data_IF_469432030693
#
_entry.id   IF_469432030693
#
_cell.length_a   1.000
_cell.length_b   1.000
_cell.length_c   1.000
_cell.angle_alpha   90.00
_cell.angle_beta   90.00
_cell.angle_gamma   90.00
#
_symmetry.space_group_name_H-M   'P 1'
#
loop_
_entity.id
_entity.type
_entity.pdbx_description
1 polymer ?
#
# COMPACT_ATOMS: atom_id res chain seq x y z
N UNK A 1 -21.06 -10.65 11.70
CA UNK A 1 -20.11 -10.74 10.73
C UNK A 1 -19.41 -9.30 11.37
N UNK A 2 -18.10 -9.10 12.01
CA UNK A 2 -17.81 -7.79 12.60
C UNK A 2 -17.78 -6.50 11.79
N UNK A 3 -18.51 -5.84 11.89
CA UNK A 3 -18.54 -4.57 10.96
C UNK A 3 -16.74 -3.89 11.89
N UNK A 4 -16.33 -3.96 10.75
CA UNK A 4 -14.54 -3.35 11.44
C UNK A 4 -14.65 -2.28 10.87
N UNK A 5 -14.49 -1.04 11.52
CA UNK A 5 -13.99 0.31 11.09
C UNK A 5 -13.73 0.14 9.89
N UNK A 6 -13.91 0.94 9.18
CA UNK A 6 -13.09 1.61 7.81
C UNK A 6 -12.08 2.48 8.16
N UNK A 7 -10.77 2.57 8.51
CA UNK A 7 -10.26 3.98 8.22
C UNK A 7 -10.08 4.80 7.14
N UNK A 8 -9.51 3.82 6.35
CA UNK A 8 -9.38 4.07 4.86
C UNK A 8 -10.00 3.66 3.99
N UNK A 9 -10.39 3.70 2.79
CA UNK A 9 -10.73 3.24 1.22
C UNK A 9 -9.80 3.89 0.66
N UNK A 10 -9.05 2.97 -0.05
CA UNK A 10 -8.43 3.28 -1.36
C UNK A 10 -8.99 3.66 -2.47
N UNK A 11 -9.42 4.69 -2.82
CA UNK A 11 -10.19 5.16 -4.37
C UNK A 11 -8.79 4.78 -5.89
N UNK A 12 -9.75 4.11 -6.58
CA UNK A 12 -9.18 3.74 -7.58
C UNK A 12 -9.60 4.65 -9.24
N UNK A 13 -8.65 4.95 -10.20
CA UNK A 13 -9.24 5.56 -10.57
C UNK A 13 -9.17 5.19 -12.35
N UNK A 14 -10.34 5.84 -12.47
CA UNK A 14 -11.35 5.24 -13.74
C UNK A 14 -11.00 5.21 -15.10
N UNK A 15 -9.16 5.06 -15.47
CA UNK A 15 -8.85 5.17 -16.41
C UNK A 15 -8.19 4.26 -16.27
N UNK A 16 -7.91 3.08 -14.76
CA UNK A 16 -7.35 1.68 -15.25
C UNK A 16 -7.93 0.44 -16.08
N UNK A 17 -9.03 0.73 -16.96
CA UNK A 17 -9.40 0.21 -17.98
C UNK A 17 -8.72 0.36 -19.22
N UNK A 18 -8.10 2.22 -19.16
CA UNK A 18 -7.63 2.60 -20.59
C UNK A 18 -6.33 1.88 -20.50
N UNK A 19 -5.83 1.89 -19.68
CA UNK A 19 -4.30 1.41 -19.33
C UNK A 19 -4.42 -0.65 -19.90
N UNK A 20 -4.89 -1.00 -19.20
CA UNK A 20 -4.64 -2.75 -19.85
C UNK A 20 -5.48 -2.32 -21.04
N UNK A 21 -6.12 -1.48 -21.64
CA UNK A 21 -6.53 -1.54 -23.10
C UNK A 21 -5.37 -1.42 -24.17
N UNK A 22 -4.55 0.21 -23.54
CA UNK A 22 -3.87 0.34 -24.46
C UNK A 22 -2.57 -0.94 -24.41
N UNK A 23 -2.24 -1.60 -23.13
CA UNK A 23 -0.91 -2.67 -23.17
C UNK A 23 -1.63 -4.10 -24.15
N UNK A 24 -3.33 -4.11 -24.42
CA UNK A 24 -3.97 -5.13 -25.05
C UNK A 24 -3.59 -5.08 -26.37
N UNK A 25 -3.95 -3.76 -26.70
CA UNK A 25 -3.81 -3.19 -28.44
C UNK A 25 -1.92 -3.36 -28.41
N UNK A 26 -1.25 -2.90 -27.94
CA UNK A 26 0.39 -2.50 -28.30
C UNK A 26 0.10 -4.50 -28.34
N UNK A 27 0.03 -5.32 -27.77
CA UNK A 27 0.18 -6.81 -27.98
C UNK A 27 -0.23 -7.42 -28.97
N UNK A 28 -1.23 -6.51 -29.14
CA UNK A 28 -2.13 -6.65 -30.66
C UNK A 28 -1.84 -6.68 -31.79
N UNK A 29 -1.21 -5.24 -31.65
CA UNK A 29 -0.33 -4.74 -33.09
C UNK A 29 0.87 -5.38 -33.45
N UNK A 30 1.70 -5.75 -32.30
CA UNK A 30 2.88 -6.64 -31.92
C UNK A 30 2.49 -8.13 -33.11
N UNK A 31 1.30 -8.81 -32.40
CA UNK A 31 0.78 -10.02 -33.07
C UNK A 31 0.32 -10.09 -34.85
N UNK A 32 1.00 -11.02 -35.34
CA UNK A 32 0.82 -10.95 -36.84
C UNK A 32 -0.82 -11.20 -37.16
N UNK A 33 -0.94 -12.33 -36.28
CA UNK A 33 -2.08 -12.30 -36.20
C UNK A 33 -3.40 -12.05 -35.62
N UNK A 34 -3.08 -11.26 -34.53
CA UNK A 34 -4.25 -10.48 -33.70
C UNK A 34 -4.66 -9.19 -34.09
N UNK A 35 -4.24 -8.80 -35.45
CA UNK A 35 -4.83 -7.81 -36.61
C UNK A 35 -6.56 -7.79 -36.84
N UNK A 36 -6.86 -9.07 -37.29
CA UNK A 36 -8.60 -9.11 -37.27
C UNK A 36 -9.47 -9.71 -36.25
N UNK A 37 -8.44 -9.76 -35.01
CA UNK A 37 -9.51 -9.92 -33.78
C UNK A 37 -9.14 -8.46 -32.68
N UNK A 38 -8.35 -6.91 -32.93
CA UNK A 38 -8.90 -6.04 -32.85
C UNK A 38 -10.22 -5.61 -32.83
N UNK A 39 -11.05 -5.65 -33.61
CA UNK A 39 -12.31 -4.65 -33.11
C UNK A 39 -13.45 -5.70 -32.20
N UNK A 40 -13.26 -6.76 -32.44
CA UNK A 40 -13.75 -7.80 -31.28
C UNK A 40 -13.68 -7.76 -30.04
N UNK A 41 -11.93 -7.64 -30.02
CA UNK A 41 -11.41 -7.43 -28.46
C UNK A 41 -11.60 -6.39 -28.08
N UNK A 42 -11.87 -4.89 -29.27
CA UNK A 42 -12.13 -3.60 -28.31
C UNK A 42 -13.22 -3.65 -27.70
N UNK A 43 -14.21 -4.25 -28.08
CA UNK A 43 -16.00 -4.13 -27.53
C UNK A 43 -15.83 -4.82 -26.40
N UNK A 44 -15.14 -6.36 -26.18
CA UNK A 44 -15.11 -7.48 -25.35
C UNK A 44 -14.22 -6.59 -23.81
N UNK A 45 -12.83 -6.36 -24.19
CA UNK A 45 -11.78 -5.31 -23.48
C UNK A 45 -12.41 -4.72 -22.64
N UNK A 46 -13.35 -3.47 -23.58
CA UNK A 46 -13.67 -1.98 -22.42
C UNK A 46 -14.35 -2.95 -21.35
N UNK A 47 -15.37 -3.99 -21.79
CA UNK A 47 -16.61 -4.02 -20.78
C UNK A 47 -15.81 -5.13 -19.68
N UNK A 48 -14.77 -6.01 -19.95
CA UNK A 48 -14.04 -7.12 -19.12
C UNK A 48 -13.17 -5.65 -18.12
N UNK A 49 -12.49 -4.99 -19.08
CA UNK A 49 -11.95 -4.32 -18.15
C UNK A 49 -12.60 -3.09 -17.36
N UNK A 50 -13.59 -2.77 -17.67
CA UNK A 50 -14.33 -1.93 -16.83
C UNK A 50 -14.81 -2.46 -15.61
N UNK A 51 -14.60 -3.77 -15.89
CA UNK A 51 -15.78 -4.68 -14.87
C UNK A 51 -14.28 -5.25 -13.81
N UNK A 52 -13.26 -5.24 -14.24
CA UNK A 52 -12.42 -5.06 -13.38
C UNK A 52 -12.07 -4.42 -12.64
N UNK A 53 -11.92 -3.22 -13.14
CA UNK A 53 -11.89 -2.19 -11.86
C UNK A 53 -13.20 -1.72 -11.15
N UNK A 54 -14.10 -2.16 -11.50
CA UNK A 54 -15.70 -1.73 -10.79
C UNK A 54 -15.51 -3.31 -9.26
N UNK A 55 -14.61 -4.05 -9.12
CA UNK A 55 -14.20 -5.26 -9.08
C UNK A 55 -13.23 -5.16 -7.93
N UNK A 56 -12.62 -4.05 -8.02
CA UNK A 56 -10.98 -3.79 -7.45
C UNK A 56 -11.54 -2.89 -6.22
N UNK A 57 -10.86 -3.00 -4.75
CA UNK A 57 -11.20 -2.13 -3.84
C UNK A 57 -10.12 -2.62 -2.53
N UNK A 58 -9.67 -1.81 -2.06
CA UNK A 58 -8.43 -1.81 -0.77
C UNK A 58 -9.52 -1.33 0.50
N UNK A 59 -9.55 -1.85 1.29
CA UNK A 59 -9.73 -1.01 2.69
C UNK A 59 -9.06 -1.37 4.09
N UNK A 60 -8.71 0.06 4.56
CA UNK A 60 -7.64 -0.07 5.62
C UNK A 60 -8.31 0.05 6.74
N UNK A 61 -8.43 -1.28 7.38
CA UNK A 61 -8.88 -1.49 8.86
C UNK A 61 -7.96 -1.23 10.00
N UNK A 62 -8.60 -1.15 11.18
CA UNK A 62 -7.64 -0.74 12.40
C UNK A 62 -6.66 -1.53 12.57
N UNK A 63 -6.52 -2.94 12.36
CA UNK A 63 -5.59 -4.08 12.42
C UNK A 63 -5.00 -4.60 10.89
N UNK A 64 -6.19 -4.51 9.74
CA UNK A 64 -5.25 -5.05 8.49
C UNK A 64 -5.96 -4.56 7.31
N UNK A 65 -5.44 -4.96 6.55
CA UNK A 65 -5.61 -4.18 4.97
C UNK A 65 -6.03 -5.37 4.14
N UNK A 66 -7.29 -5.23 3.86
CA UNK A 66 -8.68 -6.01 3.02
C UNK A 66 -8.55 -5.33 1.38
N UNK A 67 -7.34 -6.40 0.85
CA UNK A 67 -7.24 -6.48 -0.70
C UNK A 67 -8.37 -7.10 -1.30
N UNK A 68 -9.40 -6.37 -1.97
CA UNK A 68 -10.54 -7.09 -3.04
C UNK A 68 -9.81 -6.92 -4.56
N UNK A 69 -9.76 -7.96 -5.01
CA UNK A 69 -9.60 -7.88 -6.57
C UNK A 69 -10.64 -9.08 -7.22
N UNK A 70 -10.52 -8.71 -8.81
CA UNK A 70 -10.84 -9.73 -9.60
C UNK A 70 -12.69 -9.79 -9.83
N UNK A 71 -12.85 -9.73 -11.04
CA UNK A 71 -14.46 -9.28 -11.80
C UNK A 71 -14.89 -11.04 -11.87
N UNK A 72 -14.05 -12.07 -12.52
CA UNK A 72 -14.49 -13.70 -12.61
C UNK A 72 -14.20 -14.52 -11.48
N UNK A 73 -12.73 -13.90 -10.90
CA UNK A 73 -12.57 -15.03 -9.75
C UNK A 73 -12.14 -13.70 -8.98
N UNK A 74 -13.13 -14.01 -8.08
CA UNK A 74 -13.24 -12.39 -6.49
C UNK A 74 -11.90 -13.45 -5.58
N UNK A 75 -11.01 -12.38 -5.42
CA UNK A 75 -9.95 -12.71 -4.58
C UNK A 75 -9.77 -11.70 -3.78
N UNK A 76 -10.20 -12.50 -2.34
CA UNK A 76 -9.97 -11.17 -1.29
C UNK A 76 -9.30 -11.68 -0.32
N UNK A 77 -8.10 -10.69 0.16
CA UNK A 77 -7.15 -11.10 0.87
C UNK A 77 -6.98 -10.25 2.43
N UNK A 78 -6.35 -10.90 3.46
CA UNK A 78 -6.83 -9.84 4.47
C UNK A 78 -5.44 -10.00 5.01
N UNK A 79 -4.49 -8.94 4.77
CA UNK A 79 -3.46 -8.95 5.11
C UNK A 79 -2.78 -8.28 6.28
N UNK A 80 -2.56 -8.87 8.01
CA UNK A 80 -2.46 -8.02 8.76
C UNK A 80 -1.58 -7.14 8.46
N UNK A 81 -1.76 -5.96 9.68
CA UNK A 81 -0.73 -5.03 9.67
C UNK A 81 0.95 -5.51 10.02
N UNK A 82 0.95 -6.56 11.00
CA UNK A 82 2.16 -6.61 11.48
C UNK A 82 2.82 -7.59 10.74
N UNK A 83 2.09 -8.19 9.51
CA UNK A 83 2.72 -9.13 8.47
C UNK A 83 3.08 -8.22 7.16
N UNK A 84 3.27 -6.87 7.28
CA UNK A 84 3.57 -5.93 6.00
C UNK A 84 4.87 -5.50 5.86
N UNK A 85 5.87 -5.99 5.32
CA UNK A 85 6.85 -6.18 5.66
C UNK A 85 7.68 -4.35 4.77
N UNK A 86 7.38 -4.86 3.53
CA UNK A 86 7.47 -3.39 2.68
C UNK A 86 6.36 -2.75 1.91
N UNK A 87 5.82 -1.93 1.53
CA UNK A 87 5.14 -0.90 0.27
C UNK A 87 5.73 0.07 -0.20
N UNK A 88 6.04 -0.80 -1.52
CA UNK A 88 6.75 -0.05 -2.82
C UNK A 88 5.45 0.57 -3.75
N UNK A 89 5.90 1.90 -4.01
CA UNK A 89 4.87 2.70 -4.80
C UNK A 89 6.28 2.75 -6.26
N UNK A 90 5.17 2.36 -7.22
CA UNK A 90 5.30 1.86 -8.73
C UNK A 90 4.94 3.15 -9.33
N UNK A 91 5.50 3.84 -9.98
CA UNK A 91 4.87 4.67 -11.62
C UNK A 91 5.63 4.69 -12.44
N UNK A 92 5.34 3.75 -13.48
CA UNK A 92 6.07 3.28 -14.49
C UNK A 92 5.33 4.62 -15.27
N UNK A 93 6.23 4.68 -16.75
CA UNK A 93 6.00 6.25 -17.55
C UNK A 93 4.30 6.27 -18.07
N UNK A 94 3.79 4.98 -18.21
CA UNK A 94 2.22 4.60 -19.06
C UNK A 94 1.24 5.36 -17.65
N UNK A 95 1.51 4.47 -16.69
CA UNK A 95 0.72 4.89 -15.23
C UNK A 95 1.21 6.13 -14.95
N UNK A 96 2.18 6.66 -15.29
CA UNK A 96 2.19 8.15 -14.95
C UNK A 96 1.89 9.21 -15.88
N UNK A 97 1.35 8.69 -17.16
CA UNK A 97 0.63 9.51 -18.33
C UNK A 97 -0.45 9.28 -17.81
N UNK A 98 -0.79 8.54 -17.46
CA UNK A 98 -2.52 7.70 -16.89
C UNK A 98 -2.95 8.64 -15.85
N UNK A 99 -2.11 9.34 -14.63
CA UNK A 99 -2.27 9.69 -13.41
C UNK A 99 -2.60 8.72 -12.49
N UNK A 100 -1.83 7.34 -12.82
CA UNK A 100 -1.64 6.49 -12.42
C UNK A 100 -0.88 6.08 -11.49
N UNK A 101 -0.75 5.35 -10.05
CA UNK A 101 0.18 4.67 -9.12
C UNK A 101 0.19 3.32 -8.77
N UNK A 102 1.47 2.24 -8.87
CA UNK A 102 0.70 0.99 -8.42
C UNK A 102 1.55 0.86 -7.23
N UNK A 103 0.29 0.34 -6.38
CA UNK A 103 1.38 -0.27 -4.80
C UNK A 103 1.66 -1.60 -5.04
N UNK A 104 2.88 -2.26 -4.06
CA UNK A 104 3.01 -3.40 -4.04
C UNK A 104 3.30 -3.37 -2.56
N UNK A 105 2.55 -4.33 -2.10
CA UNK A 105 2.62 -5.39 -0.76
C UNK A 105 3.59 -5.88 -0.77
N UNK A 106 4.38 -6.01 0.43
CA UNK A 106 5.00 -7.47 0.43
C UNK A 106 5.18 -7.82 1.77
N UNK A 107 4.36 -9.22 2.46
CA UNK A 107 4.62 -9.86 3.85
C UNK A 107 5.29 -10.39 3.92
N UNK A 108 5.74 -10.69 5.19
CA UNK A 108 6.65 -11.24 6.05
C UNK A 108 5.95 -12.97 5.83
N UNK A 109 6.74 -14.30 5.57
CA UNK A 109 5.98 -15.30 5.22
C UNK A 109 5.40 -15.84 3.61
N UNK A 110 5.28 -14.96 3.05
CA UNK A 110 5.22 -15.06 1.70
C UNK A 110 5.98 -15.30 0.25
N UNK A 111 6.78 -16.52 0.18
CA UNK A 111 7.58 -17.24 -0.78
C UNK A 111 6.75 -16.38 -2.14
N UNK A 112 7.65 -16.43 -3.39
CA UNK A 112 7.45 -15.96 -4.50
C UNK A 112 6.05 -17.11 -5.11
N UNK A 113 5.60 -17.02 -5.36
CA UNK A 113 4.42 -17.83 -5.80
C UNK A 113 3.40 -17.99 -4.97
N UNK A 114 3.33 -17.66 -3.39
CA UNK A 114 2.23 -17.30 -2.54
C UNK A 114 1.19 -16.53 -2.99
N UNK A 115 0.07 -16.99 -2.93
CA UNK A 115 -1.12 -15.53 -2.72
C UNK A 115 -0.78 -15.09 -1.21
N UNK A 116 -0.24 -14.85 -0.43
CA UNK A 116 -0.15 -13.97 0.21
C UNK A 116 1.01 -12.68 0.27
N UNK A 117 2.42 -13.71 -0.45
CA UNK A 117 3.32 -12.76 -0.65
C UNK A 117 3.27 -11.62 -0.90
N UNK A 118 2.84 -11.53 -1.65
CA UNK A 118 2.89 -10.20 -2.52
C UNK A 118 1.63 -9.46 -3.35
N UNK A 119 0.99 -8.43 -3.01
CA UNK A 119 -0.42 -7.96 -3.48
C UNK A 119 0.21 -6.79 -4.40
N UNK A 120 -0.49 -7.08 -5.67
CA UNK A 120 0.12 -5.62 -6.17
C UNK A 120 -1.19 -5.06 -6.98
N UNK A 121 -1.89 -3.91 -6.29
CA UNK A 121 -3.07 -2.65 -6.69
C UNK A 121 -2.45 -1.72 -7.62
N UNK A 122 -2.91 -2.04 -9.21
CA UNK A 122 -2.69 -0.90 -10.05
C UNK A 122 -3.51 0.61 -9.94
N UNK A 123 -3.35 1.40 -9.97
CA UNK A 123 -4.03 2.37 -10.37
C UNK A 123 -4.41 3.09 -8.63
N UNK A 124 -4.02 3.10 -7.87
CA UNK A 124 -4.54 3.86 -6.30
C UNK A 124 -4.75 5.33 -6.57
N UNK A 125 -5.28 6.13 -6.51
CA UNK A 125 -5.13 7.19 -6.32
C UNK A 125 -4.90 7.65 -5.03
N UNK A 126 -3.78 8.39 -4.93
CA UNK A 126 -3.09 9.22 -4.14
C UNK A 126 -2.01 8.13 -3.36
N UNK A 127 -1.37 7.00 -4.07
CA UNK A 127 -0.90 6.14 -3.85
C UNK A 127 0.64 6.00 -2.73
N UNK A 128 1.19 7.12 -2.73
CA UNK A 128 1.74 8.09 -1.72
C UNK A 128 0.98 8.31 -0.48
N UNK A 129 0.16 9.42 -0.17
CA UNK A 129 -0.68 9.51 0.74
C UNK A 129 -1.23 8.05 1.61
N UNK A 130 -1.88 7.05 0.28
CA UNK A 130 -2.32 5.77 1.08
C UNK A 130 -1.23 4.89 1.39
N UNK A 131 0.25 5.14 1.31
CA UNK A 131 0.96 4.28 2.07
C UNK A 131 1.54 4.86 3.43
N UNK A 132 1.85 6.06 3.10
CA UNK A 132 2.76 6.88 4.66
C UNK A 132 0.93 6.82 5.44
N UNK A 133 -0.24 6.60 5.13
CA UNK A 133 -1.07 6.14 5.93
C UNK A 133 -1.67 4.51 6.64
N UNK A 134 -0.70 4.03 5.61
CA UNK A 134 -0.62 2.15 6.15
C UNK A 134 0.30 2.09 6.77
N UNK A 135 1.32 2.54 6.64
CA UNK A 135 3.05 3.18 7.13
C UNK A 135 2.40 3.42 8.54
N UNK A 136 1.83 4.78 8.48
CA UNK A 136 1.69 5.11 10.00
C UNK A 136 0.95 4.11 11.00
N UNK A 137 -0.47 3.72 10.91
CA UNK A 137 -1.29 2.65 11.25
C UNK A 137 -0.41 1.90 11.73
N UNK A 138 0.56 1.15 10.94
CA UNK A 138 1.00 -0.10 10.78
C UNK A 138 1.96 -0.20 12.11
N UNK A 139 2.46 1.20 12.16
CA UNK A 139 3.84 1.83 13.43
C UNK A 139 2.91 1.79 14.73
N UNK A 140 1.59 2.38 14.51
CA UNK A 140 0.91 2.73 15.94
C UNK A 140 0.41 1.31 16.19
N UNK A 141 0.01 0.03 15.69
CA UNK A 141 -0.30 -0.88 16.07
C UNK A 141 0.68 -2.04 16.68
N UNK A 142 1.90 -1.92 16.04
CA UNK A 142 3.45 -2.43 16.14
C UNK A 142 3.45 -1.77 17.47
N UNK A 143 3.58 -0.08 18.01
CA UNK A 143 3.89 0.24 18.91
C UNK A 143 2.89 -0.14 20.51
N UNK A 144 1.79 -0.39 19.91
CA UNK A 144 0.33 -0.44 20.82
C UNK A 144 0.12 0.77 21.36
N UNK A 145 0.26 1.95 20.91
CA UNK A 145 0.47 3.64 21.04
C UNK A 145 -0.54 4.33 20.09
N UNK A 146 -1.47 5.05 20.84
CA UNK A 146 -2.33 5.51 20.02
C UNK A 146 -1.52 6.92 19.35
N UNK A 147 -1.67 7.30 18.50
CA UNK A 147 -0.92 8.24 17.48
C UNK A 147 -0.04 9.67 18.38
N UNK A 148 0.83 9.69 19.00
CA UNK A 148 1.38 10.79 19.12
C UNK A 148 1.75 11.75 18.45
N UNK A 149 0.51 12.59 18.98
CA UNK A 149 0.82 13.98 18.28
C UNK A 149 1.94 14.19 19.20
N UNK A 150 2.76 15.51 18.42
CA UNK A 150 3.95 16.26 18.78
C UNK A 150 5.01 15.15 19.15
N UNK A 151 6.28 15.27 18.01
CA UNK A 151 8.03 14.42 18.67
C UNK A 151 8.50 15.63 19.35
N UNK A 152 8.01 17.13 19.56
CA UNK A 152 8.69 17.90 19.92
C UNK A 152 9.02 17.85 21.69
N UNK A 153 8.47 17.17 22.48
CA UNK A 153 8.64 17.31 24.08
C UNK A 153 9.83 16.20 24.62
N UNK A 154 9.89 15.55 23.75
CA UNK A 154 10.66 14.15 24.39
C UNK A 154 12.18 14.08 24.36
N UNK A 155 12.50 14.74 23.25
CA UNK A 155 14.17 14.65 22.76
C UNK A 155 14.82 16.06 24.62
N UNK A 156 14.22 17.04 24.73
CA UNK A 156 14.57 17.90 26.24
C UNK A 156 13.95 16.95 27.20
N UNK A 157 13.31 16.10 27.75
CA UNK A 157 13.35 15.43 28.91
C UNK A 157 14.32 14.55 28.77
N UNK A 158 14.93 13.74 28.10
CA UNK A 158 15.76 12.89 27.56
C UNK A 158 16.93 13.58 28.00
N UNK A 159 16.98 14.72 27.37
CA UNK A 159 18.35 15.61 27.37
C UNK A 159 18.77 16.17 28.77
N UNK A 160 17.61 16.49 29.56
CA UNK A 160 17.61 16.44 30.76
C UNK A 160 17.97 15.31 31.63
N UNK A 161 17.72 14.06 31.64
CA UNK A 161 17.69 13.22 32.39
C UNK A 161 19.04 12.77 31.92
N UNK A 162 19.59 12.72 30.97
CA UNK A 162 21.47 12.51 30.59
C UNK A 162 22.17 13.62 31.41
N UNK A 163 21.66 14.83 31.69
CA UNK A 163 22.52 16.05 32.01
C UNK A 163 22.59 15.89 33.47
N UNK A 164 21.63 15.29 34.34
CA UNK A 164 21.17 15.14 35.46
C UNK A 164 22.13 13.79 35.95
N UNK A 165 21.90 12.90 35.02
CA UNK A 165 22.73 11.71 35.47
C UNK A 165 23.74 12.04 35.31
N UNK A 166 24.91 12.35 34.58
CA UNK A 166 25.93 13.20 34.90
C UNK A 166 26.34 13.63 35.96
N UNK A 167 25.65 14.90 36.28
CA UNK A 167 25.93 15.61 37.26
C UNK A 167 26.05 15.17 38.60
N UNK A 168 25.27 13.70 38.94
CA UNK A 168 25.37 12.94 40.12
C UNK A 168 26.64 12.14 39.70
N UNK A 169 27.01 11.79 38.76
CA UNK A 169 28.28 10.69 38.39
C UNK A 169 29.74 11.99 39.00
N UNK A 170 29.48 13.29 38.31
CA UNK A 170 30.54 13.98 39.15
C UNK A 170 30.32 14.29 40.05
N UNK A 171 29.37 14.47 41.33
CA UNK A 171 29.53 15.21 42.60
C UNK A 171 29.98 13.66 43.54
N UNK A 172 29.93 12.58 43.04
CA UNK A 172 30.21 11.35 43.79
C UNK A 172 31.74 11.10 43.32
N UNK A 173 32.36 11.48 42.00
CA UNK A 173 33.44 11.30 41.62
C UNK A 173 34.37 12.62 42.57
N UNK A 174 33.70 13.76 42.80
CA UNK A 174 34.23 15.28 43.87
C UNK A 174 34.67 14.44 45.19
N UNK A 175 33.36 13.39 45.83
CA UNK A 175 33.85 13.31 46.90
C UNK A 175 34.54 11.92 46.80
N UNK A 176 35.07 11.69 46.15
CA UNK A 176 35.79 10.36 46.77
C UNK A 176 38.00 10.75 46.54
N UNK A 177 38.14 12.04 45.90
CA UNK A 177 39.36 12.62 45.29
C UNK A 177 39.58 13.08 46.96
#
# INVERSE_FOLDING_TARGET
MREEEILVSAEFDPRLPTYFMLQALLVLLISLFGAPLIPIWFIFGKAIHRRQYEAMGCDLTPRSLNVRKGFLFKVQKNIPLDKITDLAVNEGPVLRYLGLCSMRIETAGGGQGSTMGQAVLPGVVDALGFRDRVLDQRDAVASGVAPLASADVAEDGVLVEIRDTLKNIESHLASRS
#
